data_IF_581862794150
#
_entry.id   IF_581862794150
#
_cell.length_a   1.000
_cell.length_b   1.000
_cell.length_c   1.000
_cell.angle_alpha   90.00
_cell.angle_beta   90.00
_cell.angle_gamma   90.00
#
_symmetry.space_group_name_H-M   'P 1'
#
loop_
_entity.id
_entity.type
_entity.pdbx_description
1 polymer ?
#
# COMPACT_ATOMS: atom_id res chain seq x y z
N UNK A 1 -6.39 -0.55 -6.31
CA UNK A 1 -7.33 0.89 -7.63
C UNK A 1 -6.00 0.53 -9.20
N UNK A 2 -4.87 1.45 -8.95
CA UNK A 2 -4.16 0.62 -10.30
C UNK A 2 -4.17 -0.38 -10.86
N UNK A 3 -4.03 -1.73 -10.75
CA UNK A 3 -4.21 -3.04 -10.79
C UNK A 3 -5.66 -3.18 -11.31
N UNK A 4 -6.55 -2.70 -11.19
CA UNK A 4 -8.28 -2.72 -11.48
C UNK A 4 -8.43 -1.87 -12.76
N UNK A 5 -7.85 -0.42 -12.66
CA UNK A 5 -7.99 0.35 -13.84
C UNK A 5 -7.36 -0.20 -14.82
N UNK A 6 -5.89 -0.76 -14.92
CA UNK A 6 -5.15 -1.77 -15.62
C UNK A 6 -6.18 -2.73 -16.45
N UNK A 7 -6.67 -3.70 -15.46
CA UNK A 7 -7.56 -4.75 -16.08
C UNK A 7 -8.93 -4.03 -17.09
N UNK A 8 -9.19 -3.28 -16.70
CA UNK A 8 -10.15 -2.62 -17.28
C UNK A 8 -10.17 -2.08 -18.59
N UNK A 9 -8.78 -1.14 -18.70
CA UNK A 9 -8.58 -0.44 -19.60
C UNK A 9 -7.47 -1.29 -21.00
N UNK A 10 -7.61 -2.72 -19.92
CA UNK A 10 -6.49 -3.18 -20.88
C UNK A 10 -7.54 -4.43 -22.30
N UNK A 11 -8.92 -3.79 -21.31
CA UNK A 11 -9.95 -4.96 -22.39
C UNK A 11 -10.69 -3.67 -23.25
N UNK A 12 -10.96 -2.47 -22.71
CA UNK A 12 -11.36 -1.60 -23.62
C UNK A 12 -10.28 -1.15 -24.54
N UNK A 13 -9.27 -1.69 -24.58
CA UNK A 13 -7.89 -0.99 -25.32
C UNK A 13 -7.62 0.43 -25.17
N UNK A 14 -7.91 0.87 -23.88
CA UNK A 14 -7.45 2.30 -23.68
C UNK A 14 -5.95 2.40 -22.97
N UNK A 15 -5.80 3.86 -22.95
CA UNK A 15 -4.20 4.13 -22.54
C UNK A 15 -4.85 4.83 -21.10
N UNK A 16 -3.70 4.47 -20.41
CA UNK A 16 -3.77 4.71 -18.74
C UNK A 16 -2.95 5.77 -18.38
N UNK A 17 -3.25 6.85 -17.92
CA UNK A 17 -2.77 7.83 -16.99
C UNK A 17 -2.76 8.09 -15.41
N UNK A 18 -1.20 7.65 -15.30
CA UNK A 18 -1.07 7.33 -13.56
C UNK A 18 -0.19 8.17 -13.64
N UNK A 19 -0.61 9.45 -12.75
CA UNK A 19 0.17 10.69 -11.95
C UNK A 19 0.48 10.23 -10.35
N UNK A 20 2.13 9.54 -10.25
CA UNK A 20 2.34 8.92 -9.43
C UNK A 20 2.99 10.15 -8.31
N UNK A 21 2.81 11.70 -8.89
CA UNK A 21 3.28 12.80 -8.04
C UNK A 21 2.17 12.78 -7.00
N UNK A 22 0.86 12.18 -7.01
CA UNK A 22 -0.32 12.80 -6.42
C UNK A 22 -0.44 11.55 -4.63
N UNK A 23 -0.03 10.59 -5.51
CA UNK A 23 -0.40 9.43 -4.57
C UNK A 23 -0.13 9.86 -3.11
N UNK A 24 -1.24 10.17 -2.14
CA UNK A 24 -1.39 10.89 -0.99
C UNK A 24 -0.54 10.37 0.46
N UNK A 25 0.52 8.95 0.00
CA UNK A 25 1.46 8.66 1.06
C UNK A 25 2.21 9.62 1.41
N UNK A 26 2.62 10.35 0.35
CA UNK A 26 4.11 11.12 0.41
C UNK A 26 3.52 12.62 0.64
N UNK A 27 2.95 13.22 1.96
CA UNK A 27 2.65 14.24 1.71
C UNK A 27 3.62 15.33 2.69
N UNK A 28 5.18 14.84 2.21
CA UNK A 28 6.41 15.98 2.13
C UNK A 28 6.44 16.45 1.13
N UNK A 29 6.25 17.71 0.87
CA UNK A 29 6.35 19.00 -0.53
C UNK A 29 7.82 18.23 -1.26
N UNK A 30 8.42 17.25 -0.39
CA UNK A 30 10.18 17.26 -1.21
C UNK A 30 10.40 15.47 -1.42
N UNK A 31 8.82 15.04 -1.94
CA UNK A 31 9.33 13.54 -2.32
C UNK A 31 8.02 13.02 -2.85
N UNK A 32 8.05 13.94 -4.43
CA UNK A 32 7.14 13.57 -5.66
C UNK A 32 8.39 12.30 -6.13
N UNK A 33 7.86 10.84 -6.44
CA UNK A 33 8.19 10.05 -7.29
C UNK A 33 8.29 10.51 -8.77
N UNK A 34 9.61 10.93 -9.23
CA UNK A 34 9.99 11.12 -10.54
C UNK A 34 10.06 10.39 -11.68
N UNK A 35 9.83 10.06 -12.34
CA UNK A 35 10.03 8.82 -13.71
C UNK A 35 11.10 8.09 -13.26
N UNK A 36 12.36 8.28 -12.96
CA UNK A 36 14.01 8.07 -12.64
C UNK A 36 13.62 7.24 -11.51
N UNK A 37 12.68 7.60 -10.36
CA UNK A 37 12.35 6.88 -9.44
C UNK A 37 11.88 5.73 -9.12
N UNK A 38 10.57 5.82 -9.90
CA UNK A 38 9.29 4.66 -10.58
C UNK A 38 10.44 3.98 -10.75
N UNK A 39 11.66 3.98 -12.15
CA UNK A 39 12.41 3.30 -12.45
C UNK A 39 13.66 2.40 -11.38
N UNK A 40 13.44 2.63 -10.23
CA UNK A 40 14.49 2.69 -9.64
C UNK A 40 14.18 1.39 -8.99
N UNK A 41 12.64 1.44 -8.88
CA UNK A 41 11.68 0.33 -8.19
C UNK A 41 11.14 -0.54 -9.20
N UNK A 42 10.70 -0.07 -10.03
CA UNK A 42 9.71 -1.08 -11.29
C UNK A 42 10.08 -0.89 -12.88
N UNK A 43 10.15 -2.29 -13.33
CA UNK A 43 10.26 -2.05 -14.62
C UNK A 43 8.59 -2.18 -15.16
N UNK A 44 8.06 -1.03 -15.70
CA UNK A 44 7.11 -1.21 -16.32
C UNK A 44 7.14 -2.20 -17.74
N UNK A 45 6.01 -2.75 -17.21
CA UNK A 45 6.10 -3.65 -18.49
C UNK A 45 4.29 -3.68 -19.04
N UNK A 46 3.76 -2.58 -18.96
CA UNK A 46 2.54 -2.50 -19.72
C UNK A 46 2.79 -1.16 -20.84
N UNK A 47 2.64 -1.91 -22.21
CA UNK A 47 2.65 -0.50 -23.38
C UNK A 47 1.79 0.56 -23.31
N UNK A 48 0.70 0.60 -22.76
CA UNK A 48 -0.21 1.90 -22.54
C UNK A 48 -0.46 2.30 -21.15
N UNK A 49 0.89 1.84 -20.23
CA UNK A 49 0.71 2.35 -18.86
C UNK A 49 1.46 4.15 -19.77
N UNK A 50 1.15 5.08 -18.98
CA UNK A 50 1.62 6.68 -19.37
C UNK A 50 1.62 6.95 -17.90
N UNK A 51 2.68 7.37 -17.45
CA UNK A 51 3.37 7.10 -16.09
C UNK A 51 4.04 8.84 -16.09
N UNK A 52 5.06 8.93 -17.13
CA UNK A 52 5.66 10.58 -17.23
C UNK A 52 4.87 11.66 -16.72
N UNK A 53 5.18 12.29 -16.01
CA UNK A 53 4.35 13.46 -15.34
C UNK A 53 4.18 14.82 -16.33
N UNK A 54 5.18 14.31 -17.47
CA UNK A 54 5.65 15.71 -18.29
C UNK A 54 4.55 15.67 -19.56
N UNK A 55 4.61 13.91 -19.73
CA UNK A 55 3.62 13.36 -20.83
C UNK A 55 2.24 13.68 -20.12
N UNK A 56 1.92 13.28 -19.12
CA UNK A 56 0.59 13.56 -18.27
C UNK A 56 0.00 14.70 -18.95
N UNK A 57 0.81 15.64 -18.28
CA UNK A 57 0.54 17.25 -18.57
C UNK A 57 0.28 17.86 -20.26
N UNK A 58 0.85 17.10 -20.89
CA UNK A 58 0.89 17.34 -22.07
C UNK A 58 -0.84 16.62 -22.42
N UNK A 59 -0.96 15.93 -22.34
CA UNK A 59 -2.49 14.85 -22.71
C UNK A 59 -3.66 15.76 -22.22
N UNK A 60 -3.64 15.52 -20.70
CA UNK A 60 -4.48 16.69 -20.07
C UNK A 60 -4.68 18.24 -20.62
N UNK A 61 -3.44 18.93 -20.88
CA UNK A 61 -3.24 20.02 -22.17
C UNK A 61 -3.98 19.96 -22.95
N UNK A 62 -3.86 18.81 -24.27
CA UNK A 62 -3.70 18.72 -25.19
C UNK A 62 -5.31 18.18 -25.20
N UNK A 63 -5.59 17.46 -24.41
CA UNK A 63 -6.91 16.38 -25.22
C UNK A 63 -7.55 16.54 -23.22
N UNK A 64 -8.11 17.62 -23.01
CA UNK A 64 -8.91 17.43 -21.93
C UNK A 64 -10.40 16.96 -21.14
N UNK A 65 -11.25 17.27 -22.70
CA UNK A 65 -12.71 16.39 -22.96
C UNK A 65 -12.40 15.18 -22.94
N UNK A 66 -11.21 14.34 -23.55
CA UNK A 66 -11.30 13.03 -23.48
C UNK A 66 -10.37 12.41 -22.64
N UNK A 67 -9.71 13.07 -21.52
CA UNK A 67 -9.17 12.45 -19.96
C UNK A 67 -10.23 12.59 -19.02
N UNK A 68 -10.77 13.74 -19.11
CA UNK A 68 -11.78 14.14 -18.16
C UNK A 68 -13.15 13.37 -18.06
N UNK A 69 -13.92 13.60 -19.34
CA UNK A 69 -15.23 13.45 -19.56
C UNK A 69 -16.15 14.98 -19.74
N UNK A 70 -15.44 15.55 -19.07
CA UNK A 70 -16.23 17.36 -19.01
C UNK A 70 -15.14 18.16 -20.04
N UNK A 71 -16.52 18.82 -20.43
CA UNK A 71 -16.50 20.26 -21.55
C UNK A 71 -15.64 21.23 -20.70
N UNK A 72 -14.52 21.24 -20.68
CA UNK A 72 -13.46 22.72 -20.17
C UNK A 72 -14.93 24.04 -20.16
N UNK A 73 -15.18 24.53 -18.84
CA UNK A 73 -15.69 25.67 -19.05
C UNK A 73 -14.84 26.92 -17.86
N UNK A 74 -15.10 27.55 -17.81
CA UNK A 74 -14.59 28.99 -17.09
C UNK A 74 -14.42 28.83 -15.27
N UNK A 75 -15.48 27.82 -14.84
CA UNK A 75 -15.43 27.23 -13.84
C UNK A 75 -14.38 25.86 -13.79
N UNK A 76 -13.64 25.86 -14.38
CA UNK A 76 -12.47 24.26 -14.08
C UNK A 76 -11.83 24.48 -12.77
N UNK A 77 -12.00 24.83 -11.33
CA UNK A 77 -11.25 25.12 -10.37
C UNK A 77 -10.72 23.61 -10.08
N UNK A 78 -9.25 23.82 -9.90
CA UNK A 78 -8.55 22.86 -9.18
C UNK A 78 -8.90 21.16 -8.87
N UNK A 79 -8.33 20.46 -9.56
CA UNK A 79 -8.40 19.09 -9.60
C UNK A 79 -8.53 18.56 -8.27
N UNK A 80 -7.73 18.90 -7.45
CA UNK A 80 -7.40 18.37 -6.08
C UNK A 80 -8.25 17.98 -5.22
N UNK A 81 -9.14 18.03 -5.18
CA UNK A 81 -10.17 17.41 -4.02
C UNK A 81 -11.07 16.22 -4.14
N UNK A 82 -10.76 15.60 -5.12
CA UNK A 82 -11.66 14.25 -5.62
C UNK A 82 -10.87 13.02 -5.58
N UNK A 83 -9.79 13.19 -5.20
CA UNK A 83 -8.94 11.96 -5.34
C UNK A 83 -8.68 11.29 -4.30
N UNK A 84 -8.98 11.94 -3.07
CA UNK A 84 -8.59 10.91 -1.75
C UNK A 84 -9.83 9.60 -1.49
N UNK A 85 -11.28 9.98 -1.61
CA UNK A 85 -12.20 9.34 -1.77
C UNK A 85 -12.80 8.22 -2.89
N UNK A 86 -12.23 8.13 -3.82
CA UNK A 86 -12.68 7.81 -4.58
C UNK A 86 -11.81 5.96 -4.47
N UNK A 87 -10.81 6.09 -3.93
CA UNK A 87 -9.56 4.81 -4.54
C UNK A 87 -10.06 3.52 -3.86
N UNK A 88 -10.48 3.48 -2.74
CA UNK A 88 -11.32 2.40 -2.05
C UNK A 88 -12.56 1.75 -2.53
N UNK A 89 -13.82 2.77 -2.91
CA UNK A 89 -15.11 3.09 -3.38
C UNK A 89 -15.05 2.78 -4.91
N UNK A 90 -14.38 3.42 -5.59
CA UNK A 90 -14.29 2.93 -7.34
C UNK A 90 -13.86 1.15 -7.08
N UNK A 91 -12.60 0.79 -6.39
CA UNK A 91 -12.33 -0.80 -6.89
C UNK A 91 -13.55 -1.74 -6.42
N UNK A 92 -14.10 -1.22 -5.46
CA UNK A 92 -15.46 -2.10 -4.77
C UNK A 92 -16.34 -1.65 -6.20
N UNK A 93 -17.08 -0.57 -6.32
CA UNK A 93 -18.00 -0.43 -7.15
C UNK A 93 -17.64 -0.91 -8.68
N UNK A 94 -16.21 -0.65 -9.74
CA UNK A 94 -15.67 -1.09 -10.68
C UNK A 94 -15.07 -2.97 -10.86
N UNK A 95 -15.36 -3.67 -8.98
CA UNK A 95 -15.32 -4.83 -9.24
C UNK A 95 -17.11 -5.31 -9.30
N UNK A 96 -17.64 -4.82 -8.93
CA UNK A 96 -19.14 -4.87 -8.98
C UNK A 96 -20.46 -4.80 -10.00
N UNK A 97 -19.97 -3.70 -11.07
CA UNK A 97 -20.30 -3.03 -12.29
C UNK A 97 -19.76 -4.21 -13.49
N UNK A 98 -18.08 -4.62 -13.30
CA UNK A 98 -17.64 -4.88 -14.36
C UNK A 98 -17.57 -6.86 -14.16
N UNK A 99 -17.78 -7.06 -12.92
CA UNK A 99 -17.73 -8.13 -12.61
C UNK A 99 -16.20 -9.21 -12.72
N UNK A 100 -15.26 -8.35 -12.91
CA UNK A 100 -14.00 -8.93 -13.36
C UNK A 100 -13.11 -8.72 -11.92
N UNK A 101 -12.27 -9.82 -12.25
CA UNK A 101 -11.46 -10.11 -11.05
C UNK A 101 -10.18 -9.13 -11.28
N UNK A 102 -9.95 -8.31 -10.53
CA UNK A 102 -8.64 -7.08 -10.52
C UNK A 102 -7.65 -7.51 -11.01
N UNK A 103 -6.67 -7.49 -11.72
CA UNK A 103 -5.84 -8.28 -12.45
C UNK A 103 -4.47 -7.82 -11.52
N UNK A 104 -3.32 -8.53 -10.94
CA UNK A 104 -2.18 -8.14 -10.34
C UNK A 104 -1.64 -6.98 -10.73
N UNK A 105 -1.01 -6.08 -9.78
CA UNK A 105 -0.06 -5.33 -10.18
C UNK A 105 1.17 -5.73 -10.82
N UNK A 106 1.59 -7.40 -10.35
CA UNK A 106 2.55 -7.74 -11.40
C UNK A 106 2.74 -8.60 -12.20
N UNK A 107 0.95 -7.91 -13.46
CA UNK A 107 0.81 -8.18 -14.55
C UNK A 107 1.55 -7.11 -15.60
N UNK A 108 1.80 -6.05 -14.76
CA UNK A 108 1.90 -4.39 -15.28
C UNK A 108 3.47 -3.91 -15.16
N UNK A 109 3.78 -4.87 -13.90
CA UNK A 109 4.90 -3.83 -13.16
C UNK A 109 6.07 -4.86 -12.34
N UNK A 110 7.14 -5.32 -12.63
CA UNK A 110 8.13 -5.83 -11.88
C UNK A 110 9.08 -5.20 -11.11
N UNK A 111 9.22 -5.50 -10.01
CA UNK A 111 10.61 -5.29 -9.16
C UNK A 111 11.63 -5.10 -9.85
N UNK A 112 12.93 -3.85 -9.80
CA UNK A 112 13.83 -4.32 -10.43
C UNK A 112 14.61 -3.91 -9.17
N UNK A 113 16.16 -3.75 -10.17
CA UNK A 113 17.69 -3.64 -9.40
C UNK A 113 17.19 -4.54 -7.42
N UNK A 114 17.74 -3.87 -6.39
CA UNK A 114 17.86 -4.36 -5.50
C UNK A 114 16.43 -5.09 -5.15
N UNK A 115 15.23 -4.06 -5.19
CA UNK A 115 14.31 -4.46 -4.93
C UNK A 115 13.72 -6.11 -5.34
N UNK A 116 14.18 -5.88 -6.70
CA UNK A 116 13.73 -7.20 -7.42
C UNK A 116 14.38 -8.59 -6.76
N UNK A 117 16.15 -8.07 -6.74
CA UNK A 117 16.46 -9.95 -5.88
C UNK A 117 16.32 -9.93 -4.38
N UNK A 118 15.96 -8.60 -3.36
CA UNK A 118 15.08 -9.04 -2.32
C UNK A 118 13.60 -9.63 -2.12
N UNK A 119 12.99 -9.81 -3.18
CA UNK A 119 11.65 -9.97 -3.30
C UNK A 119 11.88 -11.56 -3.74
N UNK A 120 12.30 -11.55 -4.93
CA UNK A 120 12.82 -13.01 -5.62
C UNK A 120 13.62 -14.01 -4.38
N UNK A 121 14.43 -13.42 -3.80
CA UNK A 121 15.23 -13.88 -2.55
C UNK A 121 14.79 -14.81 -1.39
N UNK A 122 13.10 -13.33 -1.00
CA UNK A 122 12.57 -14.03 -0.16
C UNK A 122 11.44 -14.83 -0.23
N UNK A 123 10.68 -14.90 -1.72
CA UNK A 123 9.52 -15.19 -2.51
C UNK A 123 9.42 -16.87 -1.90
N UNK A 124 10.41 -17.63 -2.03
CA UNK A 124 10.59 -19.19 -2.17
C UNK A 124 10.42 -19.29 -0.48
N UNK A 125 10.91 -18.11 0.51
CA UNK A 125 9.85 -18.54 1.57
C UNK A 125 8.68 -18.16 1.80
N UNK A 126 8.24 -17.26 0.94
CA UNK A 126 6.75 -16.50 1.42
C UNK A 126 5.41 -17.49 1.10
N UNK A 127 5.92 -18.33 -0.11
CA UNK A 127 4.67 -19.09 -0.97
C UNK A 127 4.66 -20.22 0.16
N UNK A 128 5.24 -20.70 0.91
CA UNK A 128 4.69 -21.95 2.54
C UNK A 128 4.37 -21.06 3.52
N UNK A 129 4.32 -19.89 3.57
CA UNK A 129 4.71 -18.75 4.58
C UNK A 129 3.04 -18.85 4.93
N UNK A 130 2.79 -18.06 6.75
CA UNK A 130 1.66 -17.57 6.86
C UNK A 130 1.99 -16.07 6.67
N UNK A 131 1.54 -15.36 6.33
CA UNK A 131 1.66 -13.76 5.84
C UNK A 131 1.60 -12.98 7.28
N UNK A 132 2.30 -12.32 7.79
CA UNK A 132 1.74 -11.15 8.86
C UNK A 132 1.93 -9.85 9.07
N UNK A 133 0.78 -8.92 9.01
CA UNK A 133 1.26 -7.92 8.92
C UNK A 133 0.29 -7.13 9.45
N UNK A 134 1.54 -6.49 10.66
CA UNK A 134 1.05 -6.11 12.33
C UNK A 134 0.93 -4.70 12.22
N UNK A 135 -0.10 -3.59 11.33
CA UNK A 135 0.55 -2.55 11.67
C UNK A 135 -0.03 -1.74 12.85
N UNK A 136 0.99 -1.55 13.70
CA UNK A 136 0.60 -0.94 15.48
C UNK A 136 0.91 0.43 15.72
N UNK A 137 1.86 1.01 14.14
CA UNK A 137 1.52 2.17 14.75
C UNK A 137 3.04 2.76 15.38
N UNK A 138 3.54 2.24 16.32
CA UNK A 138 5.24 2.05 16.47
C UNK A 138 5.31 3.40 17.69
N UNK A 139 4.34 3.97 18.24
CA UNK A 139 3.97 4.44 19.46
C UNK A 139 3.62 6.14 18.91
N UNK A 140 2.81 5.63 17.37
CA UNK A 140 1.52 6.92 16.95
C UNK A 140 0.87 7.15 18.01
N UNK A 141 0.72 8.55 18.40
CA UNK A 141 -0.31 9.02 19.17
C UNK A 141 -1.82 9.51 17.99
N UNK A 142 -2.46 8.49 17.52
CA UNK A 142 -3.43 8.84 16.76
C UNK A 142 -4.48 9.91 17.44
N UNK A 143 -4.70 11.09 17.24
CA UNK A 143 -5.96 12.02 17.08
C UNK A 143 -7.33 11.49 16.84
N UNK A 144 -7.58 10.27 16.15
CA UNK A 144 -8.43 10.09 15.04
C UNK A 144 -9.07 8.44 16.03
N UNK A 145 -9.76 8.10 16.68
CA UNK A 145 -10.10 6.95 17.05
C UNK A 145 -10.68 5.91 16.64
N UNK A 146 -10.46 6.08 15.72
CA UNK A 146 -11.13 5.00 14.06
C UNK A 146 -9.60 4.48 13.40
N UNK A 147 -8.56 5.90 13.38
CA UNK A 147 -7.23 5.48 13.31
C UNK A 147 -6.81 4.43 14.32
N UNK A 148 -6.85 4.96 15.75
CA UNK A 148 -5.94 4.27 16.98
C UNK A 148 -6.50 2.74 16.63
N UNK A 149 -8.12 2.53 16.67
CA UNK A 149 -8.70 0.96 16.69
C UNK A 149 -7.57 0.59 15.89
N UNK A 150 -7.34 1.12 14.79
CA UNK A 150 -6.82 0.24 13.85
C UNK A 150 -5.04 -0.44 14.10
N UNK A 151 -4.32 0.56 15.09
CA UNK A 151 -3.16 0.28 15.33
C UNK A 151 -3.19 0.21 16.70
N UNK A 152 -3.65 0.01 18.07
CA UNK A 152 -3.72 -0.10 19.13
C UNK A 152 -4.52 -1.81 19.38
N UNK A 153 -3.72 -2.55 18.78
CA UNK A 153 -3.75 -4.28 18.54
C UNK A 153 -3.08 -4.54 19.50
N UNK A 154 -3.58 -5.61 20.64
CA UNK A 154 -2.71 -6.21 21.27
C UNK A 154 -1.96 -7.43 20.83
N UNK A 155 -0.49 -7.59 20.74
CA UNK A 155 0.33 -8.23 20.55
C UNK A 155 -0.37 -10.00 20.34
N UNK A 156 -0.78 -10.27 21.75
CA UNK A 156 -1.74 -11.52 21.99
C UNK A 156 -2.82 -12.27 21.35
N UNK A 157 -3.09 -10.71 20.61
CA UNK A 157 -4.35 -10.89 19.34
C UNK A 157 -3.40 -12.19 17.74
N UNK A 158 -2.77 -11.04 17.85
CA UNK A 158 -2.00 -11.44 16.72
C UNK A 158 -0.92 -13.06 17.08
N UNK A 159 -0.41 -13.17 18.59
CA UNK A 159 -0.16 -14.56 18.99
C UNK A 159 -1.17 -15.58 19.09
N UNK A 160 -2.27 -15.06 18.82
CA UNK A 160 -3.46 -16.45 19.11
C UNK A 160 -3.92 -17.22 17.68
N UNK A 161 -3.62 -15.75 16.95
CA UNK A 161 -4.05 -16.11 15.31
C UNK A 161 -2.92 -16.65 15.14
N UNK A 162 -1.57 -16.49 14.94
CA UNK A 162 -0.76 -17.20 14.25
C UNK A 162 -0.31 -18.49 15.37
N UNK A 163 -1.06 -19.19 16.26
CA UNK A 163 -0.74 -20.30 17.27
C UNK A 163 -1.45 -21.17 16.85
N UNK A 164 -2.41 -20.81 16.07
CA UNK A 164 -3.45 -21.53 15.14
C UNK A 164 -3.08 -22.73 14.15
N UNK A 165 -1.63 -22.20 13.62
CA UNK A 165 -0.64 -22.52 12.16
C UNK A 165 0.61 -23.37 13.35
N UNK A 166 0.36 -24.05 14.07
CA UNK A 166 1.84 -24.63 14.65
C UNK A 166 3.06 -25.50 13.86
N UNK A 167 2.59 -25.77 11.96
CA UNK A 167 3.62 -26.59 11.42
C UNK A 167 4.03 -25.40 10.38
N UNK A 168 3.23 -24.13 10.74
CA UNK A 168 3.66 -23.13 9.68
C UNK A 168 5.11 -21.94 10.12
N UNK A 169 5.42 -21.69 8.80
CA UNK A 169 6.46 -20.70 8.89
C UNK A 169 5.68 -19.33 9.06
N UNK A 170 6.46 -18.15 9.32
CA UNK A 170 5.50 -16.84 9.51
C UNK A 170 6.74 -15.80 8.81
N UNK A 171 5.69 -15.05 7.43
CA UNK A 171 6.83 -13.71 6.87
C UNK A 171 6.22 -12.41 8.02
N UNK A 172 6.79 -12.46 8.69
CA UNK A 172 5.99 -10.86 9.12
C UNK A 172 6.87 -9.28 9.20
N UNK A 173 5.43 -8.56 8.91
CA UNK A 173 5.79 -7.16 8.28
C UNK A 173 4.95 -6.16 9.24
N UNK A 174 5.87 -5.50 9.57
CA UNK A 174 5.46 -4.36 10.99
C UNK A 174 6.37 -2.89 11.08
N UNK A 175 5.25 -1.97 11.21
CA UNK A 175 6.17 -0.63 11.71
C UNK A 175 6.88 -1.15 13.20
N UNK A 176 6.89 -1.80 13.68
CA UNK A 176 6.45 -2.19 15.66
C UNK A 176 8.13 -3.15 15.96
N UNK A 177 9.16 -2.25 16.35
CA UNK A 177 10.50 -2.86 16.20
C UNK A 177 9.85 -3.85 17.58
N UNK A 178 9.56 -3.89 18.87
CA UNK A 178 9.38 -4.48 19.20
C UNK A 178 7.96 -5.86 19.47
N UNK A 179 7.37 -5.50 18.48
CA UNK A 179 6.59 -6.93 17.76
C UNK A 179 7.24 -7.61 17.29
N UNK A 180 8.13 -7.20 16.15
CA UNK A 180 8.85 -7.99 15.96
C UNK A 180 9.85 -9.09 16.57
N UNK A 181 10.80 -8.51 17.66
CA UNK A 181 11.07 -8.80 18.84
C UNK A 181 10.81 -9.86 19.45
N UNK A 182 9.26 -9.76 19.71
CA UNK A 182 8.39 -10.59 20.55
C UNK A 182 8.02 -11.89 19.87
N UNK A 183 7.95 -11.60 18.26
CA UNK A 183 7.65 -12.30 17.74
C UNK A 183 8.86 -13.63 17.37
N UNK A 184 9.67 -12.72 17.41
CA UNK A 184 11.38 -13.89 16.90
C UNK A 184 11.59 -14.76 18.33
N UNK A 185 11.38 -13.90 19.52
CA UNK A 185 11.37 -14.82 21.03
C UNK A 185 10.29 -16.07 20.71
N UNK A 186 9.15 -15.51 20.82
CA UNK A 186 8.25 -16.47 20.54
C UNK A 186 8.22 -17.83 19.33
N UNK A 187 8.47 -17.46 18.25
CA UNK A 187 8.70 -18.43 17.31
C UNK A 187 9.83 -18.50 16.90
N UNK A 188 10.64 -18.30 16.92
CA UNK A 188 12.70 -18.84 16.48
C UNK A 188 12.55 -18.47 14.90
N UNK A 189 13.13 -19.79 14.80
CA UNK A 189 13.40 -20.34 13.86
C UNK A 189 12.56 -20.11 12.62
N UNK A 190 11.03 -20.23 13.01
CA UNK A 190 9.93 -20.09 11.85
C UNK A 190 9.64 -19.07 11.62
N UNK A 191 10.16 -17.66 12.10
CA UNK A 191 9.91 -15.98 11.88
C UNK A 191 10.56 -16.53 10.64
N UNK A 192 10.06 -15.57 9.71
CA UNK A 192 10.61 -14.94 8.77
C UNK A 192 10.68 -13.53 8.53
N UNK A 193 11.90 -12.43 8.78
CA UNK A 193 11.81 -11.38 8.20
C UNK A 193 12.58 -10.32 7.60
N UNK A 194 12.17 -9.84 6.75
CA UNK A 194 13.07 -8.98 5.55
C UNK A 194 14.43 -8.05 6.31
N UNK A 195 15.60 -8.37 6.19
CA UNK A 195 16.49 -7.20 6.89
C UNK A 195 15.85 -6.35 6.11
N UNK A 196 15.79 -4.76 7.37
CA UNK A 196 15.46 -3.34 6.60
C UNK A 196 15.45 -2.44 7.93
N UNK A 197 15.45 -1.10 7.57
CA UNK A 197 16.12 -0.22 8.58
C UNK A 197 14.88 0.47 9.10
N UNK A 198 14.35 -0.18 10.04
CA UNK A 198 12.87 0.00 10.96
C UNK A 198 13.62 1.14 11.97
N UNK A 199 12.41 2.03 12.00
CA UNK A 199 12.50 3.27 12.81
C UNK A 199 12.77 3.09 14.00
N UNK A 200 12.98 3.88 14.90
CA UNK A 200 13.30 3.61 16.14
C UNK A 200 11.99 3.16 17.33
N UNK A 201 12.06 2.80 18.17
CA UNK A 201 10.78 2.84 18.99
C UNK A 201 9.98 3.78 19.51
N UNK A 202 8.99 4.09 19.34
CA UNK A 202 7.76 5.34 19.74
C UNK A 202 8.45 6.56 18.95
N UNK A 203 9.22 6.49 17.54
CA UNK A 203 8.98 6.97 16.63
C UNK A 203 8.13 7.54 15.77
N UNK A 204 7.07 7.21 15.59
CA UNK A 204 6.14 6.07 14.97
C UNK A 204 6.42 5.64 13.40
N UNK A 205 5.62 6.08 12.32
CA UNK A 205 6.00 5.61 11.15
C UNK A 205 7.30 5.60 10.64
N UNK A 206 7.94 6.63 11.17
CA UNK A 206 9.56 7.26 10.92
C UNK A 206 9.30 8.64 9.30
N UNK A 207 7.62 8.30 8.92
CA UNK A 207 7.63 10.03 8.14
C UNK A 207 7.47 11.15 8.36
N UNK A 208 7.44 11.64 9.55
CA UNK A 208 6.86 12.73 10.38
C UNK A 208 8.19 13.28 10.97
N UNK A 209 9.20 13.13 10.70
CA UNK A 209 10.36 13.39 11.47
C UNK A 209 11.22 13.56 10.69
N UNK A 210 11.05 13.76 9.21
CA UNK A 210 12.09 14.34 8.16
C UNK A 210 12.16 16.09 8.42
N UNK A 211 11.85 17.10 9.85
CA UNK A 211 12.28 18.20 9.51
C UNK A 211 12.99 18.02 10.97
N UNK A 212 12.88 17.19 11.88
CA UNK A 212 13.44 17.51 13.11
C UNK A 212 14.53 15.92 13.66
N UNK A 213 14.47 15.05 12.94
CA UNK A 213 15.35 13.70 13.13
C UNK A 213 16.16 14.42 12.02
N UNK A 214 18.06 14.42 12.99
CA UNK A 214 19.18 14.52 12.39
C UNK A 214 19.44 13.25 12.10
N UNK A 215 18.67 12.66 11.46
CA UNK A 215 18.81 10.67 10.83
C UNK A 215 19.70 11.26 9.63
N UNK A 216 20.75 11.34 9.61
CA UNK A 216 21.79 11.80 8.40
C UNK A 216 21.79 10.55 7.50
N UNK A 217 21.20 9.44 7.70
CA UNK A 217 21.68 7.64 7.10
C UNK A 217 20.78 7.11 6.87
N UNK A 218 19.40 7.05 6.54
CA UNK A 218 18.27 6.06 6.33
C UNK A 218 17.71 7.20 5.06
N UNK A 219 18.23 6.73 3.94
CA UNK A 219 17.54 7.55 2.58
C UNK A 219 16.14 6.58 2.84
N UNK A 220 15.23 7.76 2.55
CA UNK A 220 13.64 6.95 2.98
C UNK A 220 12.96 6.49 1.93
N UNK A 221 14.08 6.49 0.74
CA UNK A 221 13.55 6.08 -0.45
C UNK A 221 13.81 4.49 -0.79
N UNK A 222 14.96 3.62 0.31
CA UNK A 222 15.45 2.41 0.81
C UNK A 222 14.17 1.80 1.29
N UNK A 223 13.91 2.71 2.52
CA UNK A 223 12.82 2.38 3.54
C UNK A 223 11.39 2.15 2.89
N UNK A 224 11.03 2.98 1.89
CA UNK A 224 10.06 2.34 0.85
C UNK A 224 10.11 1.22 -0.03
N UNK A 225 11.28 1.05 -0.72
CA UNK A 225 12.26 0.44 -1.56
C UNK A 225 11.37 -1.52 -0.55
N UNK A 226 11.95 -1.33 0.45
CA UNK A 226 11.43 -2.41 1.18
C UNK A 226 10.28 -2.61 1.95
N UNK A 227 9.38 -1.67 1.98
CA UNK A 227 7.63 -1.76 1.95
C UNK A 227 6.81 -2.14 1.11
N UNK A 228 7.54 -1.69 -0.24
CA UNK A 228 7.23 -2.43 -1.73
C UNK A 228 7.25 -3.69 -1.52
N UNK A 229 8.33 -4.16 -1.17
CA UNK A 229 8.89 -5.77 -1.22
C UNK A 229 8.56 -6.58 -0.87
N UNK A 230 7.99 -5.80 0.82
CA UNK A 230 7.06 -6.88 1.85
C UNK A 230 5.67 -6.80 1.52
N UNK A 231 5.12 -5.88 1.14
CA UNK A 231 3.92 -5.77 0.28
C UNK A 231 3.32 -7.03 -0.67
N UNK A 232 4.39 -7.06 -1.86
CA UNK A 232 4.48 -8.01 -2.46
C UNK A 232 4.42 -9.25 -2.01
N UNK A 233 5.33 -9.54 -1.84
CA UNK A 233 5.56 -10.80 -0.66
C UNK A 233 4.42 -11.19 -0.08
N UNK A 234 3.79 -10.87 0.43
CA UNK A 234 2.37 -10.85 1.62
C UNK A 234 1.12 -11.31 0.95
N UNK A 235 1.70 -11.17 -0.89
CA UNK A 235 0.49 -11.22 -1.75
C UNK A 235 1.08 -13.02 -2.15
N UNK A 236 2.43 -13.18 -1.98
CA UNK A 236 3.02 -14.95 -2.23
C UNK A 236 2.49 -15.39 -0.69
N UNK A 237 1.73 -15.20 -0.04
CA UNK A 237 2.05 -16.01 1.10
C UNK A 237 0.99 -17.05 0.96
N UNK A 238 0.53 -18.25 1.91
CA UNK A 238 -0.63 -19.19 2.19
C UNK A 238 -1.98 -18.37 2.43
N UNK A 239 -1.61 -17.65 3.41
CA UNK A 239 -2.34 -16.94 4.12
C UNK A 239 -1.77 -16.18 4.89
N UNK A 240 -2.82 -14.87 4.97
CA UNK A 240 -2.72 -13.97 5.74
C UNK A 240 -3.45 -13.17 7.19
N UNK A 241 -2.68 -12.82 8.12
CA UNK A 241 -3.01 -12.12 9.57
C UNK A 241 -2.94 -10.85 9.37
N UNK A 242 -3.67 -9.83 9.49
CA UNK A 242 -3.17 -8.87 9.54
C UNK A 242 -4.43 -8.01 10.30
N UNK A 243 -3.86 -6.82 10.45
CA UNK A 243 -5.44 -5.27 10.96
C UNK A 243 -5.80 -4.86 9.49
N UNK A 244 -6.71 -4.15 9.33
CA UNK A 244 -7.32 -3.33 8.02
C UNK A 244 -6.15 -2.68 8.08
N UNK A 245 -5.26 -2.59 7.40
CA UNK A 245 -4.42 -1.89 6.95
C UNK A 245 -4.22 -1.53 5.19
N UNK A 246 -4.05 -0.55 4.51
CA UNK A 246 -3.36 -0.41 3.32
C UNK A 246 -2.80 -1.13 2.50
N UNK A 247 -1.51 -1.49 3.27
CA UNK A 247 -0.59 -2.13 3.01
C UNK A 247 -0.87 -4.01 2.75
N UNK A 248 -1.91 -3.97 3.56
CA UNK A 248 -2.73 -5.53 3.40
C UNK A 248 -3.40 -5.25 2.04
N UNK A 249 -3.77 -4.69 1.34
CA UNK A 249 -4.66 -4.64 -0.21
C UNK A 249 -4.43 -5.44 -0.90
N UNK A 250 -2.80 -5.31 -1.23
CA UNK A 250 -2.34 -6.17 -2.46
C UNK A 250 -2.95 -7.67 -2.42
N UNK A 251 -2.65 -7.96 -0.97
CA UNK A 251 -2.42 -9.27 -0.84
C UNK A 251 -3.90 -10.10 -0.61
N UNK A 252 -5.03 -9.36 -0.56
CA UNK A 252 -6.13 -9.40 0.35
C UNK A 252 -6.97 -9.32 -0.86
N UNK A 253 -7.02 -8.24 -1.59
CA UNK A 253 -7.77 -7.94 -3.32
C UNK A 253 -7.01 -8.75 -4.19
N UNK A 254 -5.96 -8.05 -4.71
CA UNK A 254 -5.82 -9.07 -5.99
C UNK A 254 -4.97 -9.76 -6.07
N UNK A 255 -3.93 -10.67 -4.88
CA UNK A 255 -4.03 -11.73 -4.80
C UNK A 255 -4.96 -12.86 -4.17
N UNK A 256 -6.23 -12.35 -3.75
CA UNK A 256 -7.06 -12.88 -2.87
C UNK A 256 -6.20 -14.11 -1.89
N UNK A 257 -5.40 -13.74 -1.27
CA UNK A 257 -4.85 -14.43 -0.13
C UNK A 257 -5.62 -14.61 1.28
N UNK A 258 -6.32 -15.92 1.33
CA UNK A 258 -7.15 -16.20 2.65
C UNK A 258 -6.29 -15.12 3.69
N UNK A 259 -7.59 -15.01 4.31
CA UNK A 259 -7.36 -13.81 5.74
C UNK A 259 -7.71 -13.74 6.58
N UNK A 260 -7.40 -13.69 8.03
CA UNK A 260 -7.53 -13.45 9.09
C UNK A 260 -7.52 -11.71 9.69
N UNK A 261 -8.63 -10.92 9.82
CA UNK A 261 -8.40 -9.58 10.17
C UNK A 261 -8.70 -9.36 11.68
N UNK A 262 -7.56 -8.70 12.05
CA UNK A 262 -7.84 -8.96 14.13
C UNK A 262 -8.48 -7.63 14.54
N UNK A 263 -8.83 -6.40 13.55
CA UNK A 263 -9.72 -5.22 13.78
C UNK A 263 -10.13 -5.02 12.52
N UNK A 264 -11.32 -6.03 12.79
CA UNK A 264 -12.50 -5.66 11.39
C UNK A 264 -13.42 -4.57 11.97
N UNK A 265 -13.17 -3.67 12.56
CA UNK A 265 -14.60 -2.77 12.59
C UNK A 265 -14.95 -2.48 11.31
N UNK A 266 -16.00 -2.70 10.45
CA UNK A 266 -16.29 -2.92 9.04
C UNK A 266 -16.80 -1.26 9.26
N UNK A 267 -16.84 -0.77 10.34
CA UNK A 267 -17.55 0.48 10.08
C UNK A 267 -16.35 2.03 9.74
N UNK A 268 -14.87 1.22 9.81
CA UNK A 268 -13.70 1.53 9.46
C UNK A 268 -13.86 2.61 8.18
N UNK A 269 -14.90 2.24 6.94
CA UNK A 269 -15.13 2.40 5.67
C UNK A 269 -16.91 2.72 5.95
N UNK A 270 -17.54 2.53 6.55
CA UNK A 270 -19.00 2.41 6.36
C UNK A 270 -19.23 3.87 6.78
N UNK A 271 -19.44 5.10 5.27
CA UNK A 271 -20.19 6.15 5.39
C UNK A 271 -20.52 7.08 6.17
N UNK A 272 -19.11 7.93 6.36
CA UNK A 272 -19.72 9.97 6.78
C UNK A 272 -20.19 9.73 5.84
N UNK A 273 -21.70 10.32 5.98
CA UNK A 273 -22.50 10.39 5.34
C UNK A 273 -21.97 11.87 5.25
N UNK A 274 -22.16 12.72 3.84
CA UNK A 274 -21.84 13.88 3.24
C UNK A 274 -22.22 15.12 4.17
N UNK A 275 -23.08 14.61 5.28
CA UNK A 275 -23.34 16.13 5.48
C UNK A 275 -22.78 16.42 6.99
N UNK A 276 -21.86 15.64 7.66
CA UNK A 276 -21.82 15.51 9.12
C UNK A 276 -20.33 16.37 9.75
N UNK A 277 -19.55 17.06 8.41
CA UNK A 277 -18.44 17.88 8.65
C UNK A 277 -18.51 19.48 8.37
N UNK A 278 -19.54 19.93 9.64
CA UNK A 278 -19.21 21.32 10.04
C UNK A 278 -18.12 21.61 10.35
N UNK A 279 -16.60 21.83 9.82
CA UNK A 279 -15.64 22.25 9.69
C UNK A 279 -15.90 24.01 10.93
N UNK A 280 -15.77 23.74 11.98
CA UNK A 280 -15.25 25.45 12.61
C UNK A 280 -13.86 25.61 12.68
#
# INVERSE_FOLDING_TARGET
>A
MLSALLSIANDLKLSILVDWRKLSYFESNNQSFSVDRLHKYFRILHPRLIYDPVEIDRIITQYPERVTGIKPGPHFGCPDKIASRLETVLASELYAEFGKKIDCLSSYLELQGQCGEKFNRFRKFATHAIGVHARLGNGEVMKNPMMRRRVDIEYERFFREMDRHEGSNFLVCTDTPSFLEACRDRYGIRLISMPRNMAPQDSGTGHKNGKKATLAQLDGYEQLGDALVEMLLLGECEQLICNASCFSIHARVCKQVKTSILANDIDSYSLVEPGDLILD
#
